data_IF_461698194949
#
_entry.id   IF_461698194949
#
_cell.length_a   1.000
_cell.length_b   1.000
_cell.length_c   1.000
_cell.angle_alpha   90.00
_cell.angle_beta   90.00
_cell.angle_gamma   90.00
#
_symmetry.space_group_name_H-M   'P 1'
#
loop_
_entity.id
_entity.type
_entity.pdbx_description
1 polymer ?
#
# COMPACT_ATOMS: atom_id res chain seq x y z
N UNK A 1 -24.03 17.94 14.24
CA UNK A 1 -22.78 17.37 14.64
C UNK A 1 -22.28 15.97 15.14
N UNK A 2 -21.89 15.38 13.98
CA UNK A 2 -21.29 13.92 14.12
C UNK A 2 -20.47 13.78 14.38
N UNK A 3 -20.27 13.11 15.88
CA UNK A 3 -19.60 12.56 15.97
C UNK A 3 -18.63 11.60 15.33
N UNK A 4 -17.27 11.49 15.17
CA UNK A 4 -16.47 11.05 14.08
C UNK A 4 -16.35 9.64 14.95
N UNK A 5 -17.20 8.82 14.56
CA UNK A 5 -16.96 7.24 15.29
C UNK A 5 -15.12 6.75 15.13
N UNK A 6 -15.14 6.50 16.56
CA UNK A 6 -13.56 6.25 16.90
C UNK A 6 -13.25 4.66 16.40
N UNK A 7 -12.92 4.68 14.83
CA UNK A 7 -12.36 3.01 13.61
C UNK A 7 -11.27 2.35 14.60
N UNK A 8 -12.17 0.94 14.99
CA UNK A 8 -11.55 0.22 15.71
C UNK A 8 -11.11 -0.69 15.29
N UNK A 9 -9.91 -1.10 14.49
CA UNK A 9 -9.34 -2.54 14.05
C UNK A 9 -9.91 -3.46 14.38
N UNK A 10 -10.77 -4.48 13.54
CA UNK A 10 -10.95 -6.09 14.02
C UNK A 10 -9.72 -6.85 14.54
N UNK A 11 -10.35 -7.59 15.54
CA UNK A 11 -9.26 -8.59 16.32
C UNK A 11 -8.54 -9.10 15.22
N UNK A 12 -7.12 -9.44 15.29
CA UNK A 12 -6.28 -10.61 14.59
C UNK A 12 -6.82 -11.26 14.97
N UNK A 13 -7.09 -12.13 13.45
CA UNK A 13 -7.53 -13.54 13.07
C UNK A 13 -6.11 -14.82 13.48
N UNK A 14 -6.86 -15.58 14.36
CA UNK A 14 -6.00 -16.56 14.79
C UNK A 14 -5.60 -16.28 16.13
N UNK A 15 -4.61 -17.05 16.34
CA UNK A 15 -4.02 -17.04 18.22
C UNK A 15 -3.27 -16.52 18.01
N UNK A 16 -3.05 -15.04 19.40
CA UNK A 16 -2.22 -13.89 19.28
C UNK A 16 -0.20 -14.72 19.29
N UNK A 17 0.24 -13.96 18.92
CA UNK A 17 1.77 -14.35 18.53
C UNK A 17 2.43 -13.39 19.29
N UNK A 18 2.69 -13.68 20.51
CA UNK A 18 3.64 -12.62 21.44
C UNK A 18 4.72 -12.53 20.88
N UNK A 19 5.56 -13.55 19.99
CA UNK A 19 6.80 -13.35 19.92
C UNK A 19 7.24 -13.57 18.21
N UNK A 20 6.49 -13.33 17.39
CA UNK A 20 6.26 -12.72 16.24
C UNK A 20 6.70 -11.28 15.82
N UNK A 21 7.62 -10.98 14.81
CA UNK A 21 8.13 -9.58 14.20
C UNK A 21 6.53 -9.08 13.83
N UNK A 22 6.65 -7.75 14.39
CA UNK A 22 6.33 -6.79 13.63
C UNK A 22 6.66 -6.31 12.49
N UNK A 23 5.29 -6.40 11.21
CA UNK A 23 6.21 -5.74 10.01
C UNK A 23 5.47 -4.56 9.50
N UNK A 24 6.61 -3.03 9.52
CA UNK A 24 5.53 -1.82 9.05
C UNK A 24 5.82 -1.91 7.74
N UNK A 25 5.19 -1.48 7.04
CA UNK A 25 4.92 -1.27 5.53
C UNK A 25 4.79 0.53 5.23
N UNK A 26 6.14 0.68 4.64
CA UNK A 26 6.10 2.14 4.03
C UNK A 26 5.88 2.31 2.74
N UNK A 27 5.27 3.13 2.08
CA UNK A 27 5.47 3.41 0.53
C UNK A 27 4.92 4.79 0.36
N UNK A 28 6.41 5.24 -0.73
CA UNK A 28 6.51 6.66 -0.80
C UNK A 28 5.61 6.42 -2.45
N UNK A 29 4.74 7.29 -2.89
CA UNK A 29 4.29 8.41 -4.29
C UNK A 29 5.44 8.78 -4.97
N UNK A 30 5.94 8.80 -6.08
CA UNK A 30 6.85 9.14 -7.03
C UNK A 30 8.05 9.30 -6.59
N UNK A 31 8.79 8.20 -6.09
CA UNK A 31 9.92 8.53 -5.44
C UNK A 31 10.85 7.59 -6.51
N UNK A 32 11.79 8.17 -7.20
CA UNK A 32 12.97 7.63 -7.91
C UNK A 32 14.17 7.77 -7.56
N UNK A 33 15.02 6.22 -8.30
CA UNK A 33 16.12 6.42 -8.12
C UNK A 33 16.91 7.24 -8.90
N UNK A 34 16.88 7.27 -10.43
CA UNK A 34 17.58 7.35 -11.71
C UNK A 34 17.27 9.02 -11.25
N UNK A 35 16.42 9.50 -11.17
CA UNK A 35 16.68 11.12 -10.90
C UNK A 35 17.11 12.14 -9.59
N UNK A 36 17.63 10.75 -8.92
CA UNK A 36 18.31 10.82 -7.82
C UNK A 36 17.47 11.41 -6.53
N UNK A 37 16.16 11.48 -6.67
CA UNK A 37 15.17 11.17 -5.29
C UNK A 37 15.66 10.52 -4.22
N UNK A 38 16.17 9.82 -3.86
CA UNK A 38 16.94 8.70 -2.82
C UNK A 38 17.87 9.61 -2.22
N UNK A 39 18.82 9.95 -3.18
CA UNK A 39 20.03 11.05 -2.50
C UNK A 39 19.29 11.83 -1.47
N UNK A 40 18.56 12.83 -1.16
CA UNK A 40 18.11 13.53 -0.15
C UNK A 40 17.73 12.92 1.33
N UNK A 41 17.37 11.30 1.14
CA UNK A 41 17.13 10.15 2.18
C UNK A 41 17.99 9.83 3.43
N UNK A 42 18.92 10.81 3.43
CA UNK A 42 20.04 9.89 4.59
C UNK A 42 20.08 9.84 5.12
N UNK A 43 18.92 9.90 6.15
CA UNK A 43 19.05 9.72 7.57
C UNK A 43 17.87 7.58 7.60
N UNK A 44 17.15 7.97 6.35
CA UNK A 44 17.08 6.84 5.92
C UNK A 44 17.58 5.72 5.48
N UNK A 45 18.47 6.02 4.65
CA UNK A 45 19.54 5.26 4.25
C UNK A 45 20.24 4.96 5.58
N UNK A 46 20.92 5.73 6.39
CA UNK A 46 21.75 4.70 7.90
C UNK A 46 20.70 4.28 8.58
N UNK A 47 19.63 4.48 8.97
CA UNK A 47 18.58 3.67 9.62
C UNK A 47 18.30 2.47 8.70
N UNK A 48 17.43 2.23 7.72
CA UNK A 48 17.01 1.20 7.21
C UNK A 48 18.55 0.45 6.56
N UNK A 49 19.10 0.75 5.65
CA UNK A 49 20.15 -0.09 4.90
C UNK A 49 21.48 -0.37 5.96
N UNK A 50 22.33 0.91 6.17
CA UNK A 50 23.49 0.44 6.99
C UNK A 50 23.35 0.33 8.76
N UNK A 51 22.57 0.87 9.46
CA UNK A 51 22.92 1.08 10.97
C UNK A 51 22.25 -0.50 11.29
N UNK A 52 20.94 -0.93 10.28
CA UNK A 52 20.08 -2.24 10.92
C UNK A 52 20.42 -3.85 9.75
N UNK A 53 21.95 -3.15 8.69
CA UNK A 53 22.00 -4.18 7.59
C UNK A 53 20.71 -4.70 7.33
N UNK A 54 20.22 -3.83 6.44
CA UNK A 54 18.89 -4.05 5.49
C UNK A 54 19.24 -4.46 4.38
N UNK A 55 18.19 -4.75 3.61
CA UNK A 55 18.67 -5.21 2.21
C UNK A 55 18.41 -3.98 0.84
N UNK A 56 18.85 -4.11 0.49
CA UNK A 56 18.41 -2.82 -0.53
C UNK A 56 18.09 -3.53 -2.16
N UNK A 57 17.15 -3.39 -2.60
CA UNK A 57 16.69 -4.38 -3.36
C UNK A 57 16.78 -3.00 -5.25
N UNK A 58 18.28 -4.22 -5.78
CA UNK A 58 18.62 -2.78 -6.80
C UNK A 58 17.71 -2.84 -8.19
N UNK A 59 17.42 -3.79 -8.40
CA UNK A 59 16.17 -3.90 -9.56
C UNK A 59 14.61 -4.55 -9.19
N UNK A 60 14.18 -3.73 -8.00
CA UNK A 60 12.93 -3.60 -7.70
C UNK A 60 11.84 -2.21 -9.01
N UNK A 61 10.59 -3.21 -9.81
CA UNK A 61 10.21 -2.16 -10.49
C UNK A 61 8.62 -2.67 -10.26
N UNK A 62 7.74 -1.38 -10.41
CA UNK A 62 6.21 -1.64 -10.81
C UNK A 62 6.21 -1.85 -11.80
N UNK A 63 4.83 -2.44 -11.59
CA UNK A 63 4.30 -3.21 -13.08
C UNK A 63 3.55 -2.21 -13.66
N UNK A 64 3.04 -1.12 -13.34
CA UNK A 64 2.37 -0.28 -13.92
C UNK A 64 2.51 1.27 -13.60
N UNK A 65 2.62 2.12 -14.30
CA UNK A 65 3.59 3.62 -13.62
C UNK A 65 2.27 4.66 -13.65
N UNK A 66 1.34 3.84 -12.97
CA UNK A 66 0.21 4.92 -12.55
C UNK A 66 -0.24 4.38 -11.47
N UNK A 67 -0.56 5.63 -10.07
CA UNK A 67 -0.13 5.33 -9.02
C UNK A 67 -1.75 4.36 -8.03
N UNK A 68 -3.05 4.32 -8.97
CA UNK A 68 -4.10 3.77 -8.85
C UNK A 68 -4.07 2.31 -8.92
N UNK A 69 -3.65 1.69 -10.62
CA UNK A 69 -2.76 0.45 -10.73
C UNK A 69 -1.75 0.07 -9.53
N UNK A 70 -0.57 0.81 -9.62
CA UNK A 70 0.65 0.41 -9.20
C UNK A 70 0.09 -0.15 -7.33
N UNK A 71 -0.79 0.51 -7.14
CA UNK A 71 -0.75 0.38 -5.48
C UNK A 71 -1.39 -1.07 -4.92
N UNK A 72 -3.08 -1.04 -6.22
CA UNK A 72 -3.64 -2.47 -6.55
C UNK A 72 -2.69 -3.26 -6.57
N UNK A 73 -2.12 -3.51 -7.12
CA UNK A 73 -1.24 -4.69 -7.78
C UNK A 73 -0.14 -4.87 -6.51
N UNK A 74 0.37 -3.58 -5.62
CA UNK A 74 1.19 -4.08 -4.67
C UNK A 74 0.78 -4.59 -3.34
N UNK A 75 -0.82 -4.62 -3.25
CA UNK A 75 -0.88 -4.62 -2.15
C UNK A 75 -2.00 -5.99 -2.20
N UNK A 76 -2.20 -6.54 -3.55
CA UNK A 76 -3.04 -7.60 -3.85
C UNK A 76 -2.04 -8.96 -4.07
N UNK A 77 -0.59 -8.04 -4.65
CA UNK A 77 -0.03 -9.16 -5.18
C UNK A 77 0.12 -9.88 -6.50
N UNK A 78 -1.13 -9.02 -6.97
CA UNK A 78 -1.49 -9.58 -8.33
C UNK A 78 -1.19 -8.33 -9.75
N UNK A 79 -0.70 -9.38 -10.75
CA UNK A 79 -0.79 -8.80 -12.15
C UNK A 79 -2.03 -7.95 -12.39
N UNK A 80 -2.08 -6.26 -12.99
CA UNK A 80 -2.82 -5.26 -13.16
C UNK A 80 -4.36 -6.42 -14.13
N UNK A 81 -3.84 -7.35 -15.15
CA UNK A 81 -4.81 -7.92 -15.45
C UNK A 81 -5.52 -8.96 -15.13
N UNK A 82 -5.00 -9.40 -13.80
CA UNK A 82 -5.43 -10.34 -12.92
C UNK A 82 -6.27 -9.40 -11.89
N UNK A 83 -6.26 -8.41 -11.54
CA UNK A 83 -6.88 -7.17 -10.57
C UNK A 83 -8.00 -6.80 -11.28
N UNK A 84 -7.95 -6.59 -12.76
CA UNK A 84 -9.42 -6.19 -13.60
C UNK A 84 -10.23 -5.37 -12.74
N UNK A 85 -10.53 -4.18 -12.28
CA UNK A 85 -11.53 -3.45 -11.85
C UNK A 85 -12.91 -4.29 -12.16
N UNK A 86 -13.03 -5.12 -10.95
CA UNK A 86 -14.41 -5.24 -10.88
C UNK A 86 -15.60 -4.31 -10.90
N UNK A 87 -15.54 -3.38 -11.75
CA UNK A 87 -16.38 -2.65 -11.68
C UNK A 87 -17.57 -2.21 -12.51
N UNK A 88 -18.05 -3.21 -12.61
CA UNK A 88 -19.47 -3.50 -12.86
C UNK A 88 -20.52 -3.36 -11.46
N UNK A 89 -19.95 -4.42 -10.20
CA UNK A 89 -20.82 -4.01 -9.31
C UNK A 89 -19.80 -4.88 -8.16
N UNK A 90 -19.23 -3.89 -6.89
CA UNK A 90 -18.76 -4.50 -6.33
C UNK A 90 -19.46 -6.20 -5.62
N UNK A 91 -19.21 -7.15 -5.44
CA UNK A 91 -19.98 -8.40 -4.57
C UNK A 91 -20.09 -7.39 -2.95
N UNK A 92 -21.42 -7.98 -2.86
CA UNK A 92 -22.52 -7.41 -1.89
C UNK A 92 -21.46 -7.04 -0.40
N UNK A 93 -20.58 -8.04 -0.18
CA UNK A 93 -19.71 -8.03 1.08
C UNK A 93 -18.44 -6.96 0.92
N UNK A 94 -18.29 -6.65 -0.30
CA UNK A 94 -17.23 -5.21 -0.37
C UNK A 94 -17.67 -3.67 -0.20
N UNK A 95 -19.47 -3.89 -0.84
CA UNK A 95 -19.91 -2.57 -0.65
C UNK A 95 -19.47 -1.90 0.25
N UNK A 96 -19.49 -1.78 1.96
CA UNK A 96 -19.61 -1.08 3.01
C UNK A 96 -18.45 -0.49 2.96
N UNK A 97 -16.92 -1.06 2.71
CA UNK A 97 -15.70 -0.80 2.72
C UNK A 97 -15.37 0.08 1.26
N UNK A 98 -15.61 -0.60 0.46
CA UNK A 98 -15.06 0.05 -0.65
C UNK A 98 -16.12 1.67 -1.16
N UNK A 99 -17.38 2.01 -0.61
CA UNK A 99 -18.03 2.86 -1.45
C UNK A 99 -17.56 4.27 -1.06
N UNK A 100 -16.83 4.20 -0.12
CA UNK A 100 -16.15 5.58 0.30
C UNK A 100 -14.97 6.12 -0.50
N UNK A 101 -14.16 5.01 -1.14
CA UNK A 101 -12.96 5.51 -1.54
C UNK A 101 -12.41 5.30 -3.13
N UNK A 102 -13.90 5.38 -4.18
CA UNK A 102 -14.18 5.22 -5.40
C UNK A 102 -15.42 6.23 -5.61
N UNK A 103 -15.27 7.70 -5.85
CA UNK A 103 -16.68 8.29 -6.58
C UNK A 103 -16.17 8.26 -7.82
N UNK A 104 -16.84 7.35 -8.41
CA UNK A 104 -17.15 7.42 -10.29
C UNK A 104 -17.74 8.70 -11.18
N UNK A 105 -18.36 9.72 -10.17
CA UNK A 105 -18.48 11.03 -10.81
C UNK A 105 -17.63 11.83 -11.21
N UNK A 106 -16.25 11.70 -10.46
CA UNK A 106 -15.52 12.39 -10.26
C UNK A 106 -13.81 12.48 -11.58
N UNK A 107 -14.49 10.70 -12.23
CA UNK A 107 -13.44 11.08 -13.14
C UNK A 107 -14.07 11.23 -14.20
N UNK A 108 -14.10 12.41 -14.77
CA UNK A 108 -14.47 12.60 -16.79
C UNK A 108 -12.70 12.59 -17.25
#
# INVERSE_FOLDING_TARGET
DAKAQHWEPPPPKGPICFSCPSIVFSLTDDQDMELGGWTPMKQTQRLLQEDRRGALLTNWRIHTPICSPSRSQSVSGRYFHNIKSEVAVPPPKLLPAATAHVDPRRYV
#
